data_IF_881027575920
#
_entry.id   IF_881027575920
#
_cell.length_a   1.000
_cell.length_b   1.000
_cell.length_c   1.000
_cell.angle_alpha   90.00
_cell.angle_beta   90.00
_cell.angle_gamma   90.00
#
_symmetry.space_group_name_H-M   'P 1'
#
loop_
_entity.id
_entity.type
_entity.pdbx_description
1 polymer ?
#
# COMPACT_ATOMS: atom_id res chain seq x y z
N UNK A 1 3.93 -6.43 -6.22
CA UNK A 1 2.55 -6.57 -5.44
C UNK A 1 2.58 -5.16 -3.72
N UNK A 2 1.45 -5.34 -3.14
CA UNK A 2 1.27 -4.86 -2.24
C UNK A 2 2.50 -4.72 -0.97
N UNK A 3 2.53 -5.95 -0.84
CA UNK A 3 3.55 -6.54 0.29
C UNK A 3 4.87 -5.90 -0.13
N UNK A 4 5.65 -5.62 -1.77
CA UNK A 4 6.95 -5.07 -1.80
C UNK A 4 6.59 -3.72 -1.13
N UNK A 5 5.41 -3.34 -1.63
CA UNK A 5 5.55 -1.74 -1.10
C UNK A 5 5.58 -1.70 0.80
N UNK A 6 5.02 -2.37 1.06
CA UNK A 6 4.95 -2.39 3.05
C UNK A 6 6.09 -2.76 3.12
N UNK A 7 7.11 -3.78 2.61
CA UNK A 7 8.66 -3.98 2.82
C UNK A 7 9.28 -3.01 2.67
N UNK A 8 9.11 -2.30 1.31
CA UNK A 8 9.62 -1.24 1.22
C UNK A 8 9.86 0.46 2.25
N UNK A 9 8.68 0.21 2.61
CA UNK A 9 8.23 1.19 3.68
C UNK A 9 8.78 1.26 5.45
N UNK A 10 8.85 -0.15 5.30
CA UNK A 10 9.47 -0.29 6.62
C UNK A 10 10.88 -0.12 6.87
N UNK A 11 11.58 -0.49 5.51
CA UNK A 11 12.72 0.08 5.22
C UNK A 11 13.20 1.37 5.20
N UNK A 12 12.27 2.36 4.74
CA UNK A 12 12.34 3.75 4.64
C UNK A 12 12.07 3.79 5.81
N UNK A 13 11.06 4.07 6.60
CA UNK A 13 11.46 4.12 8.08
C UNK A 13 12.39 3.81 9.18
N UNK A 14 12.82 2.45 8.83
CA UNK A 14 14.23 1.87 9.88
C UNK A 14 15.21 2.95 9.35
N UNK A 15 15.62 3.71 8.15
CA UNK A 15 16.54 4.05 7.51
C UNK A 15 16.65 5.56 8.03
N UNK A 16 14.75 6.48 8.35
CA UNK A 16 14.70 7.45 8.75
C UNK A 16 14.89 7.94 9.60
N UNK A 17 14.41 6.90 11.40
CA UNK A 17 15.24 6.74 12.91
C UNK A 17 16.42 6.30 12.60
N UNK A 18 17.20 5.48 11.59
CA UNK A 18 18.39 5.61 11.74
C UNK A 18 19.17 7.21 11.94
N UNK A 19 18.95 7.49 10.61
CA UNK A 19 19.02 9.27 10.60
C UNK A 19 18.96 10.09 11.89
N UNK A 20 17.85 9.96 12.33
CA UNK A 20 17.43 10.68 13.81
C UNK A 20 18.31 10.43 15.13
N UNK A 21 18.63 9.26 14.97
CA UNK A 21 20.02 9.07 15.71
C UNK A 21 21.30 9.12 15.51
N UNK A 22 22.12 8.98 13.97
CA UNK A 22 22.89 9.98 13.64
C UNK A 22 22.77 11.35 13.67
N UNK A 23 21.81 12.01 13.58
CA UNK A 23 21.41 13.69 13.79
C UNK A 23 21.89 13.71 15.30
N UNK A 24 21.27 13.00 16.28
CA UNK A 24 21.94 13.44 17.86
C UNK A 24 22.75 12.87 17.94
N UNK A 25 23.89 12.17 17.49
CA UNK A 25 25.07 11.66 17.78
C UNK A 25 26.17 12.39 17.55
N UNK A 26 25.99 13.71 15.99
CA UNK A 26 26.72 15.03 15.64
C UNK A 26 26.12 16.23 16.62
N UNK A 27 25.04 16.09 16.88
CA UNK A 27 24.86 17.38 17.99
C UNK A 27 25.55 16.94 19.07
N UNK A 28 25.55 15.95 19.23
CA UNK A 28 26.46 15.83 20.91
C UNK A 28 27.89 15.76 20.86
N UNK A 29 28.48 15.80 19.18
CA UNK A 29 29.65 16.13 19.06
C UNK A 29 29.62 17.54 18.42
N UNK A 30 29.27 18.37 18.54
CA UNK A 30 28.94 19.66 18.68
C UNK A 30 28.98 19.78 16.84
N UNK A 31 28.69 19.07 15.89
CA UNK A 31 28.58 19.12 14.39
C UNK A 31 27.51 19.07 13.55
N UNK A 32 27.35 20.70 13.59
CA UNK A 32 25.78 21.06 13.35
C UNK A 32 25.71 20.79 12.08
N UNK A 33 26.60 20.86 10.37
CA UNK A 33 26.34 21.01 9.75
C UNK A 33 26.19 19.28 9.00
N UNK A 34 26.38 18.15 9.93
CA UNK A 34 26.14 16.93 9.77
C UNK A 34 25.20 16.50 10.12
N UNK A 35 24.21 17.24 11.69
CA UNK A 35 23.38 16.77 12.10
C UNK A 35 21.82 17.43 11.26
N UNK A 36 22.34 18.37 10.48
CA UNK A 36 21.36 19.15 9.63
C UNK A 36 21.49 18.10 7.81
N UNK A 37 22.15 17.42 7.84
CA UNK A 37 23.13 16.70 6.60
C UNK A 37 21.59 15.56 7.14
N UNK A 38 21.50 14.61 8.11
CA UNK A 38 20.71 13.51 8.69
C UNK A 38 19.69 14.18 8.62
N UNK A 39 18.92 15.05 8.65
CA UNK A 39 18.15 15.58 8.73
C UNK A 39 17.20 15.91 7.73
N UNK A 40 18.07 16.61 6.77
CA UNK A 40 17.50 16.44 5.34
C UNK A 40 17.04 14.97 4.63
N UNK A 41 18.20 13.90 4.98
CA UNK A 41 17.77 12.45 4.66
C UNK A 41 16.65 12.41 5.17
N UNK A 42 16.25 12.23 6.54
CA UNK A 42 15.06 12.01 7.62
C UNK A 42 14.46 12.31 6.33
N UNK A 43 13.86 13.80 6.51
CA UNK A 43 12.74 14.44 5.65
C UNK A 43 12.65 13.78 4.04
N UNK A 44 13.72 13.59 3.27
CA UNK A 44 13.59 12.85 1.86
C UNK A 44 13.10 11.11 2.37
N UNK A 45 13.15 10.85 3.05
CA UNK A 45 12.64 9.34 3.25
C UNK A 45 11.53 9.31 3.69
N UNK A 46 11.02 10.15 4.90
CA UNK A 46 9.45 10.86 5.15
C UNK A 46 8.54 11.04 3.96
N UNK A 47 9.11 11.71 2.93
CA UNK A 47 8.49 11.76 1.53
C UNK A 47 8.39 10.81 0.92
N UNK A 48 9.32 9.97 0.62
CA UNK A 48 8.82 8.51 0.13
C UNK A 48 7.57 7.64 1.03
N UNK A 49 8.15 7.36 2.10
CA UNK A 49 6.82 7.00 2.95
C UNK A 49 5.44 7.20 2.68
N UNK A 50 5.29 8.53 2.55
CA UNK A 50 3.90 9.18 2.31
C UNK A 50 3.55 8.71 1.03
N UNK A 51 4.32 9.07 -0.19
CA UNK A 51 4.28 8.66 -1.59
C UNK A 51 4.14 7.07 -1.82
N UNK A 52 4.47 5.99 -0.84
CA UNK A 52 4.46 4.95 -0.84
C UNK A 52 2.73 4.44 -0.17
N UNK A 53 2.64 4.89 1.13
CA UNK A 53 1.18 5.23 1.31
C UNK A 53 -0.26 5.46 0.42
N UNK A 54 0.18 6.45 -0.15
CA UNK A 54 -0.82 6.83 -1.74
C UNK A 54 -1.15 5.94 -2.68
N UNK A 55 0.72 4.80 -3.03
CA UNK A 55 0.53 4.20 -3.86
C UNK A 55 -0.06 2.63 -3.24
N UNK A 56 0.09 2.38 -2.04
CA UNK A 56 -0.94 1.35 -1.20
C UNK A 56 -2.35 1.26 -1.03
N UNK A 57 -2.83 2.34 -0.85
CA UNK A 57 -4.33 3.25 -1.23
C UNK A 57 -5.15 2.81 -2.12
N UNK A 58 -4.21 3.27 -3.30
CA UNK A 58 -4.44 2.90 -4.62
C UNK A 58 -4.86 1.58 -5.09
N UNK A 59 -4.05 0.82 -4.90
CA UNK A 59 -4.13 -0.74 -4.78
C UNK A 59 -4.79 -1.51 -3.74
N UNK A 60 -5.54 -0.80 -2.70
CA UNK A 60 -6.07 -1.42 -1.77
C UNK A 60 -7.77 -1.02 -2.77
N UNK A 61 -7.96 -0.06 -3.36
CA UNK A 61 -9.22 0.30 -3.78
C UNK A 61 -9.08 -0.47 -4.83
N UNK A 62 -8.28 -0.74 -5.97
CA UNK A 62 -8.53 -1.65 -6.87
C UNK A 62 -8.83 -2.64 -6.38
N UNK A 63 -8.26 -3.29 -5.37
CA UNK A 63 -8.66 -4.75 -5.23
C UNK A 63 -10.09 -4.42 -4.65
N UNK A 64 -10.26 -3.54 -3.81
CA UNK A 64 -11.69 -3.87 -3.31
C UNK A 64 -12.82 -3.30 -4.67
N UNK A 65 -12.41 -2.92 -5.50
CA UNK A 65 -13.13 -2.50 -6.99
C UNK A 65 -13.13 -4.12 -7.60
N UNK A 66 -12.14 -5.29 -8.00
CA UNK A 66 -11.81 -6.00 -8.65
C UNK A 66 -12.83 -7.53 -7.48
N UNK A 67 -12.98 -7.37 -6.67
CA UNK A 67 -13.91 -8.04 -5.44
C UNK A 67 -15.30 -8.10 -5.57
N UNK A 68 -15.37 -6.35 -5.76
CA UNK A 68 -16.79 -6.30 -5.77
C UNK A 68 -17.40 -6.71 -7.53
N UNK A 69 -16.20 -6.50 -8.34
CA UNK A 69 -16.81 -7.14 -9.93
C UNK A 69 -16.68 -8.31 -9.98
N UNK A 70 -15.87 -8.88 -9.03
CA UNK A 70 -16.20 -10.65 -8.98
C UNK A 70 -17.05 -11.11 -8.34
N UNK A 71 -17.99 -10.96 -7.42
CA UNK A 71 -19.32 -11.26 -6.39
C UNK A 71 -20.27 -10.89 -7.51
N UNK A 72 -20.46 -9.83 -8.61
CA UNK A 72 -21.38 -9.26 -9.24
C UNK A 72 -21.54 -10.66 -10.25
N UNK A 73 -19.87 -10.73 -11.15
CA UNK A 73 -20.21 -11.92 -12.32
C UNK A 73 -20.49 -13.15 -11.59
N UNK A 74 -20.32 -13.59 -9.86
CA UNK A 74 -20.21 -14.90 -9.81
C UNK A 74 -22.13 -14.69 -9.49
N UNK A 75 -22.94 -13.47 -9.08
CA UNK A 75 -24.48 -13.59 -9.05
C UNK A 75 -25.11 -13.94 -10.23
N UNK A 76 -24.61 -13.30 -11.29
CA UNK A 76 -24.87 -13.49 -12.75
C UNK A 76 -25.25 -14.50 -13.02
N UNK A 77 -23.47 -14.85 -13.25
CA UNK A 77 -23.81 -16.86 -13.35
C UNK A 77 -24.64 -17.29 -13.04
N UNK A 78 -24.67 -17.51 -11.81
CA UNK A 78 -25.91 -18.25 -10.91
C UNK A 78 -27.61 -18.02 -11.41
N UNK A 79 -27.64 -16.27 -11.59
CA UNK A 79 -28.97 -16.02 -12.26
C UNK A 79 -28.95 -16.39 -13.98
N UNK A 80 -28.24 -16.57 -14.43
CA UNK A 80 -28.31 -17.28 -15.62
C UNK A 80 -28.28 -18.99 -15.52
N UNK A 81 -27.96 -19.55 -15.08
CA UNK A 81 -27.85 -20.91 -14.55
C UNK A 81 -29.10 -21.06 -13.90
N UNK A 82 -30.09 -20.18 -12.99
CA UNK A 82 -31.07 -20.52 -12.55
C UNK A 82 -32.27 -20.70 -13.91
N UNK A 83 -32.11 -19.36 -14.45
CA UNK A 83 -32.94 -19.08 -15.64
C UNK A 83 -32.81 -20.00 -17.01
N UNK A 84 -31.72 -20.48 -16.59
CA UNK A 84 -31.79 -22.06 -17.96
C UNK A 84 -32.38 -22.97 -17.01
N UNK A 85 -32.01 -23.45 -16.19
CA UNK A 85 -32.85 -24.48 -15.35
C UNK A 85 -34.71 -24.26 -15.36
N UNK A 86 -35.35 -23.34 -15.19
CA UNK A 86 -36.52 -22.74 -15.01
C UNK A 86 -36.59 -22.80 -16.56
N UNK A 87 -36.62 -22.71 -17.73
CA UNK A 87 -36.48 -22.86 -19.18
C UNK A 87 -36.74 -23.95 -19.50
N UNK A 88 -35.88 -24.98 -18.90
CA UNK A 88 -36.00 -26.48 -19.05
C UNK A 88 -37.25 -27.28 -18.40
N UNK A 89 -37.75 -26.86 -17.15
CA UNK A 89 -38.27 -27.46 -16.62
C UNK A 89 -39.86 -26.98 -17.34
N UNK A 90 -40.31 -25.80 -17.93
CA UNK A 90 -41.30 -25.39 -18.76
C UNK A 90 -41.59 -26.02 -19.94
N UNK A 91 -41.04 -26.53 -20.25
CA UNK A 91 -40.24 -27.04 -21.80
C UNK A 91 -40.71 -28.76 -21.95
N UNK A 92 -40.83 -28.96 -20.09
CA UNK A 92 -41.37 -31.13 -20.48
C UNK A 92 -42.58 -30.65 -19.83
#
# INVERSE_FOLDING_TARGET
TLEMLEKKEKVLLKKAAAEVERAKEFTRAKNKRAAIQCLKRKRLYEQQIEQLGNFQLRIHDQMIMLEGAKATTETVDALRTGAAAMKAMQKA
#
